data_IF_405894042949
#
_entry.id   IF_405894042949
#
_cell.length_a   1.000
_cell.length_b   1.000
_cell.length_c   1.000
_cell.angle_alpha   90.00
_cell.angle_beta   90.00
_cell.angle_gamma   90.00
#
_symmetry.space_group_name_H-M   'P 1'
#
loop_
_entity.id
_entity.type
_entity.pdbx_description
1 polymer ?
#
# COMPACT_ATOMS: atom_id res chain seq x y z
N UNK A 1 -24.40 -24.41 -49.94
CA UNK A 1 -24.21 -22.78 -50.26
C UNK A 1 -25.60 -22.45 -49.55
N UNK A 2 -25.92 -21.36 -49.25
CA UNK A 2 -24.25 -20.74 -48.81
C UNK A 2 -24.36 -20.02 -47.66
N UNK A 3 -23.54 -19.20 -46.80
CA UNK A 3 -22.92 -19.03 -45.77
C UNK A 3 -23.60 -17.30 -46.25
N UNK A 4 -23.82 -16.78 -45.58
CA UNK A 4 -23.82 -15.25 -45.05
C UNK A 4 -23.33 -14.80 -43.13
N UNK A 5 -22.36 -14.74 -42.89
CA UNK A 5 -22.44 -14.18 -41.10
C UNK A 5 -22.08 -12.58 -41.29
N UNK A 6 -23.05 -12.13 -40.93
CA UNK A 6 -22.89 -10.62 -40.26
C UNK A 6 -22.39 -10.13 -39.15
N UNK A 7 -21.22 -9.79 -39.83
CA UNK A 7 -20.37 -9.55 -38.57
C UNK A 7 -20.30 -8.19 -38.14
N UNK A 8 -21.08 -8.43 -36.93
CA UNK A 8 -21.34 -7.09 -36.32
C UNK A 8 -20.27 -6.68 -35.68
N UNK A 9 -19.24 -5.53 -36.33
CA UNK A 9 -18.51 -4.56 -35.32
C UNK A 9 -18.76 -3.91 -34.62
N UNK A 10 -18.51 -4.21 -33.54
CA UNK A 10 -18.30 -3.36 -32.27
C UNK A 10 -17.24 -2.90 -32.00
N UNK A 11 -17.04 -1.16 -32.42
CA UNK A 11 -15.90 -0.21 -32.34
C UNK A 11 -15.50 0.05 -30.98
N UNK A 12 -14.36 -0.66 -30.53
CA UNK A 12 -14.21 -0.69 -28.82
C UNK A 12 -13.29 0.84 -29.05
N UNK A 13 -13.93 2.18 -28.71
CA UNK A 13 -13.49 3.77 -28.04
C UNK A 13 -12.06 3.00 -27.93
N UNK A 14 -10.62 3.81 -28.11
CA UNK A 14 -9.72 3.75 -26.58
C UNK A 14 -10.01 4.33 -26.00
N UNK A 15 -9.74 3.79 -24.56
CA UNK A 15 -9.62 5.09 -23.51
C UNK A 15 -8.59 5.66 -23.10
N UNK A 16 -8.54 6.79 -23.74
CA UNK A 16 -7.56 8.06 -23.76
C UNK A 16 -6.86 8.51 -22.12
N UNK A 17 -6.01 7.40 -21.37
CA UNK A 17 -5.03 7.66 -20.52
C UNK A 17 -4.18 8.81 -20.65
N UNK A 18 -4.51 9.54 -19.69
CA UNK A 18 -3.86 11.13 -19.79
C UNK A 18 -1.71 11.04 -19.05
N UNK A 19 -1.55 10.76 -20.10
CA UNK A 19 0.21 10.68 -20.05
C UNK A 19 0.61 12.03 -18.65
N UNK A 20 0.94 11.93 -17.45
CA UNK A 20 1.55 12.41 -16.89
C UNK A 20 3.01 12.95 -17.34
N UNK A 21 3.20 14.06 -18.05
CA UNK A 21 4.83 13.76 -18.60
C UNK A 21 5.58 14.43 -17.77
N UNK A 22 6.39 13.59 -16.92
CA UNK A 22 7.37 14.25 -16.39
C UNK A 22 8.64 14.80 -17.34
N UNK A 23 8.57 16.44 -17.86
CA UNK A 23 9.88 16.96 -18.41
C UNK A 23 10.48 16.88 -17.04
N UNK A 24 11.87 16.80 -17.72
CA UNK A 24 13.06 16.54 -16.99
C UNK A 24 13.65 17.01 -18.25
N UNK A 25 14.45 18.72 -17.78
CA UNK A 25 14.97 19.31 -18.98
C UNK A 25 16.08 19.53 -18.18
N UNK A 26 16.75 18.92 -18.40
CA UNK A 26 18.72 19.30 -18.27
C UNK A 26 19.63 19.46 -19.76
N UNK A 27 20.47 20.77 -19.31
CA UNK A 27 21.52 20.53 -20.26
C UNK A 27 21.88 22.15 -20.04
N UNK A 28 23.27 22.21 -20.07
CA UNK A 28 23.93 23.75 -20.66
C UNK A 28 25.06 23.00 -20.08
N UNK A 29 26.16 22.80 -21.38
CA UNK A 29 27.63 22.82 -21.03
C UNK A 29 28.21 24.15 -22.37
N UNK A 30 29.35 24.59 -21.96
CA UNK A 30 30.31 25.47 -22.59
C UNK A 30 30.25 26.40 -23.37
N UNK A 31 30.72 27.80 -23.17
CA UNK A 31 32.11 27.62 -24.04
C UNK A 31 32.67 29.33 -23.50
N UNK A 32 33.91 29.33 -23.42
CA UNK A 32 34.88 30.76 -23.06
C UNK A 32 34.72 31.56 -24.25
N UNK A 33 35.07 33.03 -24.14
CA UNK A 33 36.20 33.62 -24.09
C UNK A 33 36.35 35.23 -24.41
N UNK A 34 37.29 35.93 -23.41
CA UNK A 34 38.08 37.03 -23.90
C UNK A 34 37.75 38.37 -23.83
N UNK A 35 38.39 39.62 -23.78
CA UNK A 35 38.31 40.56 -22.91
C UNK A 35 39.17 41.77 -23.45
N UNK A 36 38.80 43.13 -23.78
CA UNK A 36 38.88 44.27 -23.05
C UNK A 36 38.06 45.49 -23.24
N UNK A 37 38.42 46.64 -22.55
CA UNK A 37 37.52 47.98 -22.01
C UNK A 37 38.07 48.60 -22.74
N UNK A 38 37.60 50.38 -23.31
CA UNK A 38 36.56 50.65 -22.09
C UNK A 38 35.51 51.96 -22.93
N UNK A 39 34.79 52.13 -21.92
CA UNK A 39 33.83 53.73 -21.93
C UNK A 39 32.90 54.39 -20.79
N UNK A 40 33.64 54.97 -20.58
CA UNK A 40 32.20 55.56 -19.15
C UNK A 40 30.88 56.17 -19.90
N UNK A 41 29.59 55.33 -18.98
CA UNK A 41 28.21 56.45 -18.68
C UNK A 41 28.27 55.48 -17.48
N UNK A 42 27.92 56.57 -16.89
CA UNK A 42 26.74 56.50 -15.08
C UNK A 42 25.48 55.60 -15.13
N UNK A 43 25.29 54.58 -15.50
CA UNK A 43 24.06 54.01 -15.43
C UNK A 43 24.07 53.51 -13.79
N UNK A 44 22.91 54.55 -13.51
CA UNK A 44 22.33 54.08 -12.07
C UNK A 44 21.82 52.89 -12.09
N UNK A 45 22.46 52.05 -11.20
CA UNK A 45 21.74 50.55 -11.08
C UNK A 45 20.28 50.66 -10.78
N UNK A 46 19.29 50.23 -11.41
CA UNK A 46 17.88 50.12 -10.74
C UNK A 46 17.52 49.12 -9.40
N UNK A 47 17.76 49.72 -8.26
CA UNK A 47 17.61 49.01 -6.80
C UNK A 47 16.05 49.01 -6.84
N UNK A 48 15.48 47.29 -7.83
CA UNK A 48 14.26 47.15 -7.28
C UNK A 48 13.93 45.82 -8.09
N UNK A 49 12.92 44.91 -7.43
CA UNK A 49 12.83 43.43 -7.98
C UNK A 49 12.56 44.02 -9.88
N UNK A 50 13.03 42.83 -10.27
CA UNK A 50 13.70 43.21 -11.92
C UNK A 50 11.70 43.50 -12.60
N UNK A 51 12.02 44.48 -13.45
CA UNK A 51 10.02 44.53 -13.73
C UNK A 51 9.97 43.35 -14.19
N UNK A 52 8.70 43.19 -14.04
CA UNK A 52 7.18 42.46 -14.59
C UNK A 52 7.38 40.86 -13.83
N UNK A 53 8.75 40.80 -13.20
CA UNK A 53 8.04 39.64 -12.32
C UNK A 53 6.93 39.31 -11.31
N UNK A 54 5.63 38.94 -12.48
CA UNK A 54 4.79 38.61 -12.05
C UNK A 54 4.80 37.46 -11.04
N UNK A 55 4.43 37.89 -9.92
CA UNK A 55 4.21 36.38 -9.16
C UNK A 55 3.05 35.78 -9.42
N UNK A 56 3.99 34.92 -9.98
CA UNK A 56 3.50 33.03 -9.96
C UNK A 56 2.33 33.09 -9.09
N UNK A 57 0.93 33.00 -9.07
CA UNK A 57 -0.37 32.53 -8.50
C UNK A 57 0.49 31.84 -7.80
N UNK A 58 0.60 31.53 -6.30
CA UNK A 58 1.94 30.81 -5.49
C UNK A 58 0.56 29.34 -5.45
N UNK A 59 1.41 28.15 -6.13
CA UNK A 59 -0.07 27.31 -6.27
C UNK A 59 -0.14 26.93 -4.73
N UNK A 60 -2.07 26.93 -4.84
CA UNK A 60 -2.65 26.96 -3.79
C UNK A 60 -1.78 25.20 -2.85
N UNK A 61 -1.26 25.35 -2.19
CA UNK A 61 -0.66 23.96 -1.41
C UNK A 61 -2.05 23.22 -1.75
N UNK A 62 -2.37 22.10 -2.20
CA UNK A 62 -3.55 21.54 -1.77
C UNK A 62 -3.12 20.43 -0.29
N UNK A 63 -3.68 21.32 0.59
CA UNK A 63 -4.04 20.99 1.85
C UNK A 63 -5.14 19.69 1.90
N UNK A 64 -4.30 18.40 1.67
CA UNK A 64 -5.12 16.96 1.71
C UNK A 64 -5.24 17.08 3.35
N UNK A 65 -6.39 17.76 2.99
CA UNK A 65 -7.54 17.81 4.57
C UNK A 65 -7.42 15.87 5.10
N UNK A 66 -6.61 15.54 5.97
CA UNK A 66 -7.10 14.08 6.35
C UNK A 66 -8.28 14.35 7.20
N UNK A 67 -9.00 13.14 6.10
CA UNK A 67 -10.30 13.35 6.18
C UNK A 67 -10.77 12.58 7.08
N UNK A 68 -11.34 13.07 8.44
CA UNK A 68 -11.58 12.20 9.77
C UNK A 68 -12.21 10.63 9.61
N UNK A 69 -11.32 9.75 9.58
CA UNK A 69 -11.70 8.03 9.39
C UNK A 69 -11.46 7.80 8.00
N UNK A 70 -10.63 8.21 7.41
CA UNK A 70 -10.30 7.95 5.85
C UNK A 70 -9.46 6.47 6.19
N UNK A 71 -9.44 5.59 4.61
CA UNK A 71 -9.35 4.53 4.89
C UNK A 71 -7.61 4.66 4.20
N UNK A 72 -6.94 4.19 4.70
CA UNK A 72 -5.47 4.58 4.47
C UNK A 72 -4.60 3.44 4.07
N UNK A 73 -4.27 2.81 2.59
CA UNK A 73 -3.52 1.79 2.37
C UNK A 73 -2.27 1.77 2.66
N UNK A 74 -1.88 0.47 3.11
CA UNK A 74 -0.40 0.41 3.68
C UNK A 74 0.22 -0.93 2.68
N UNK A 75 1.67 -1.27 2.31
CA UNK A 75 2.08 -2.35 2.50
C UNK A 75 2.79 -2.21 3.23
N UNK A 76 2.84 -3.11 4.26
CA UNK A 76 3.50 -3.76 5.82
C UNK A 76 4.15 -5.11 5.03
N UNK A 77 5.58 -4.81 5.62
CA UNK A 77 6.58 -5.46 5.93
C UNK A 77 6.86 -6.50 6.99
N UNK A 78 6.81 -7.28 7.15
CA UNK A 78 7.28 -8.57 7.79
C UNK A 78 8.35 -9.54 8.19
N UNK A 79 9.28 -8.96 8.90
CA UNK A 79 10.87 -9.32 8.64
C UNK A 79 10.87 -10.96 9.17
N UNK A 80 11.78 -11.60 8.22
CA UNK A 80 11.89 -12.94 9.17
C UNK A 80 12.39 -13.03 9.88
N UNK A 81 11.80 -14.31 10.35
CA UNK A 81 11.76 -14.82 11.62
C UNK A 81 11.29 -14.15 12.86
N UNK A 82 10.39 -13.10 12.16
CA UNK A 82 9.27 -12.59 13.60
C UNK A 82 7.68 -13.35 13.35
N UNK A 83 7.18 -13.34 14.59
CA UNK A 83 5.45 -13.82 14.65
C UNK A 83 4.88 -12.40 13.77
N UNK A 84 3.96 -12.77 13.12
CA UNK A 84 3.31 -12.04 12.14
C UNK A 84 1.87 -11.45 12.67
N UNK A 85 1.48 -12.42 13.61
CA UNK A 85 0.18 -11.80 14.07
C UNK A 85 0.76 -10.53 15.37
N UNK A 86 1.74 -11.25 16.24
CA UNK A 86 2.85 -10.21 16.95
C UNK A 86 2.83 -8.55 16.61
N UNK A 87 3.68 -9.19 15.44
CA UNK A 87 3.93 -7.57 14.67
C UNK A 87 3.40 -6.87 14.12
N UNK A 88 2.06 -6.87 13.53
CA UNK A 88 0.83 -6.28 13.12
C UNK A 88 -0.56 -5.93 14.39
N UNK A 89 0.07 -6.95 15.80
CA UNK A 89 -0.65 -6.34 16.82
C UNK A 89 0.17 -5.25 17.89
N UNK A 90 1.96 -4.70 17.20
CA UNK A 90 2.19 -3.90 17.81
C UNK A 90 2.70 -2.71 16.60
N UNK A 91 2.32 -3.14 15.62
CA UNK A 91 1.99 -1.84 14.54
C UNK A 91 0.14 -1.25 15.10
N UNK A 92 -0.80 -1.73 15.05
CA UNK A 92 -1.85 -1.27 15.68
C UNK A 92 -1.83 -0.24 16.92
N UNK A 93 -1.30 -0.81 17.66
CA UNK A 93 -1.14 -0.66 19.03
C UNK A 93 -0.31 0.82 18.48
N UNK A 94 0.80 1.25 18.05
CA UNK A 94 1.58 1.54 17.97
C UNK A 94 1.00 2.90 16.62
N UNK A 95 -0.19 2.89 16.32
CA UNK A 95 -0.83 3.65 15.10
C UNK A 95 -2.16 3.62 15.88
N UNK A 96 -2.72 3.92 16.91
CA UNK A 96 -3.82 4.16 17.60
C UNK A 96 -4.84 3.66 16.70
N UNK A 97 -4.91 2.56 15.54
CA UNK A 97 -6.03 2.38 14.40
C UNK A 97 -5.65 1.21 14.34
N UNK A 98 -7.14 0.37 13.81
CA UNK A 98 -6.86 -0.81 13.37
C UNK A 98 -6.66 -1.35 12.03
N UNK A 99 -6.22 -2.02 11.67
CA UNK A 99 -6.01 -2.41 10.44
C UNK A 99 -6.96 -3.57 9.70
N UNK A 100 -7.33 -3.84 8.24
CA UNK A 100 -7.49 -5.01 7.72
C UNK A 100 -6.63 -5.54 6.64
N UNK A 101 -6.30 -6.76 7.00
CA UNK A 101 -5.12 -7.22 5.70
C UNK A 101 -6.06 -7.98 4.63
N UNK A 102 -5.99 -7.29 3.43
CA UNK A 102 -6.06 -7.90 2.25
C UNK A 102 -6.08 -9.00 2.02
N UNK A 103 -4.72 -9.06 1.79
CA UNK A 103 -3.58 -10.12 1.07
C UNK A 103 -1.99 -10.32 1.49
N UNK A 104 -1.28 -11.20 0.85
CA UNK A 104 -0.04 -11.04 1.33
C UNK A 104 0.45 -12.35 0.60
N UNK A 105 2.01 -12.19 0.31
CA UNK A 105 2.63 -13.08 -0.23
C UNK A 105 4.18 -13.06 1.09
N UNK A 106 4.76 -14.46 1.18
CA UNK A 106 5.82 -14.86 1.33
C UNK A 106 5.14 -15.96 2.22
N UNK A 107 6.61 -16.71 3.31
CA UNK A 107 6.74 -18.64 3.51
C UNK A 107 6.78 -18.23 5.06
N UNK A 108 6.04 -19.09 5.28
CA UNK A 108 6.06 -19.25 7.39
C UNK A 108 7.15 -20.52 7.28
N UNK A 109 7.71 -20.48 8.92
CA UNK A 109 8.75 -21.68 9.14
C UNK A 109 7.57 -22.55 10.01
N UNK A 110 6.99 -21.94 10.68
CA UNK A 110 6.02 -22.43 11.54
C UNK A 110 4.73 -21.60 11.67
N UNK A 111 3.49 -22.37 11.89
CA UNK A 111 2.36 -21.70 12.06
C UNK A 111 1.40 -22.69 12.81
N UNK A 112 0.23 -21.99 13.90
CA UNK A 112 -0.85 -23.00 14.27
C UNK A 112 -2.09 -22.39 13.53
N UNK A 113 -2.83 -23.32 12.92
CA UNK A 113 -3.84 -23.17 12.41
C UNK A 113 -5.74 -23.71 13.07
N UNK A 114 -6.42 -22.53 13.68
CA UNK A 114 -7.60 -23.87 14.28
C UNK A 114 -9.21 -23.73 13.03
N UNK A 115 -8.92 -24.91 12.80
CA UNK A 115 -9.82 -25.53 11.81
C UNK A 115 -11.04 -25.04 11.72
N UNK A 116 -12.47 -24.54 11.05
CA UNK A 116 -14.11 -24.82 11.40
C UNK A 116 -14.40 -25.96 12.19
N UNK A 117 -13.61 -27.35 12.71
CA UNK A 117 -14.16 -28.67 13.21
C UNK A 117 -13.43 -28.18 14.30
N UNK A 118 -13.04 -27.41 15.17
CA UNK A 118 -12.62 -26.54 16.00
C UNK A 118 -10.99 -27.04 16.61
N UNK A 119 -10.79 -28.60 15.19
CA UNK A 119 -9.61 -29.14 15.55
C UNK A 119 -8.34 -27.77 15.17
N UNK A 120 -7.31 -27.76 16.40
CA UNK A 120 -6.11 -26.72 15.67
C UNK A 120 -4.94 -27.75 15.00
N UNK A 121 -4.32 -27.13 14.11
CA UNK A 121 -3.20 -27.83 13.49
C UNK A 121 -2.21 -26.90 13.49
N UNK A 122 -1.08 -27.71 13.39
CA UNK A 122 0.62 -27.23 13.77
C UNK A 122 1.24 -27.81 12.83
N UNK A 123 1.80 -26.26 11.84
CA UNK A 123 2.58 -26.81 10.69
C UNK A 123 3.49 -26.29 10.88
N UNK A 124 4.65 -27.00 9.96
CA UNK A 124 6.31 -27.08 10.31
C UNK A 124 7.05 -26.84 8.79
N UNK A 125 8.02 -26.16 8.62
CA UNK A 125 8.67 -26.26 7.48
C UNK A 125 8.11 -24.86 6.78
N UNK A 126 8.83 -25.04 5.77
CA UNK A 126 8.75 -23.89 4.53
C UNK A 126 7.30 -23.95 4.09
N UNK A 127 6.40 -23.02 4.04
CA UNK A 127 5.00 -22.97 3.73
C UNK A 127 4.58 -21.73 3.25
N UNK A 128 4.29 -21.98 2.03
CA UNK A 128 3.72 -20.50 1.17
C UNK A 128 2.33 -19.94 1.49
N UNK A 129 2.61 -19.19 1.91
CA UNK A 129 1.07 -18.01 1.88
C UNK A 129 0.25 -18.05 0.64
N UNK A 130 -0.88 -18.37 0.28
CA UNK A 130 -1.25 -18.32 -0.73
C UNK A 130 -2.54 -17.13 -0.61
N UNK A 131 -2.97 -17.16 0.09
CA UNK A 131 -3.90 -16.25 0.59
C UNK A 131 -3.99 -15.75 2.31
N UNK A 132 -3.67 -14.46 2.33
CA UNK A 132 -4.04 -13.71 3.85
C UNK A 132 -5.17 -12.98 3.97
N UNK A 133 -6.21 -12.61 5.39
CA UNK A 133 -6.65 -11.69 5.26
C UNK A 133 -7.58 -11.93 6.40
N UNK A 134 -7.82 -10.57 7.43
CA UNK A 134 -8.71 -10.25 7.89
C UNK A 134 -7.94 -9.10 9.21
N UNK A 135 -8.67 -9.12 10.58
CA UNK A 135 -8.72 -8.02 11.05
C UNK A 135 -7.84 -7.82 12.36
N UNK A 136 -6.98 -6.89 12.55
CA UNK A 136 -6.02 -6.52 13.75
C UNK A 136 -6.85 -5.62 14.47
N UNK A 137 -7.17 -5.32 15.60
CA UNK A 137 -7.21 -4.49 16.29
C UNK A 137 -5.87 -3.76 17.18
N UNK A 138 -6.37 -2.25 17.43
CA UNK A 138 -5.44 -1.98 18.79
C UNK A 138 -6.24 -1.83 19.92
N UNK A 139 -5.74 -2.08 21.11
CA UNK A 139 -6.26 -1.67 22.59
C UNK A 139 -7.06 -0.37 22.32
N UNK A 140 -8.42 -0.09 23.12
CA UNK A 140 -8.85 -1.19 23.73
C UNK A 140 -9.77 -2.32 23.32
N UNK A 141 -10.08 -2.24 21.91
CA UNK A 141 -10.86 -3.62 21.33
C UNK A 141 -10.35 -5.00 22.01
N UNK A 142 -11.31 -5.69 21.88
CA UNK A 142 -11.01 -7.20 22.21
C UNK A 142 -9.94 -7.41 21.33
N UNK A 143 -8.71 -8.46 20.89
CA UNK A 143 -8.17 -9.72 20.17
C UNK A 143 -9.30 -10.24 19.76
N UNK A 144 -10.28 -11.08 20.72
CA UNK A 144 -10.82 -11.59 20.58
C UNK A 144 -12.32 -11.36 19.26
N UNK A 145 -12.27 -10.03 19.32
CA UNK A 145 -13.08 -10.07 17.93
C UNK A 145 -12.43 -9.54 16.82
N UNK A 146 -11.00 -9.59 16.71
CA UNK A 146 -10.14 -9.88 15.52
C UNK A 146 -9.87 -10.88 15.48
N UNK A 147 -8.78 -11.38 13.72
CA UNK A 147 -8.39 -12.97 13.75
C UNK A 147 -7.98 -12.68 12.08
N UNK A 148 -7.14 -13.26 11.88
CA UNK A 148 -6.82 -13.77 10.48
C UNK A 148 -6.64 -15.00 10.07
N UNK A 149 -7.39 -15.17 8.94
CA UNK A 149 -7.64 -16.53 8.25
C UNK A 149 -6.63 -16.92 7.33
N UNK A 150 -5.90 -17.66 6.69
CA UNK A 150 -4.88 -18.04 6.08
C UNK A 150 -5.45 -18.91 5.12
N UNK A 151 -5.16 -19.16 3.72
CA UNK A 151 -4.66 -20.48 3.25
C UNK A 151 -3.19 -20.60 2.43
N UNK A 152 -2.72 -21.96 3.50
CA UNK A 152 -1.24 -22.09 2.70
C UNK A 152 -0.99 -22.88 1.16
N UNK A 153 0.27 -22.88 1.33
CA UNK A 153 0.63 -24.37 0.32
C UNK A 153 1.88 -24.97 0.68
N UNK A 154 1.60 -26.32 1.06
CA UNK A 154 2.99 -27.25 0.97
C UNK A 154 3.61 -27.88 0.06
N UNK A 155 4.63 -28.28 0.09
CA UNK A 155 5.53 -28.04 -1.02
C UNK A 155 5.27 -29.42 -1.80
N UNK A 156 4.49 -29.85 -1.43
CA UNK A 156 3.52 -31.16 -2.27
C UNK A 156 2.47 -30.89 -2.82
N UNK A 157 2.23 -29.23 -2.91
CA UNK A 157 1.21 -28.31 -3.80
C UNK A 157 -0.17 -28.85 -2.62
N UNK A 158 -0.63 -29.40 -2.11
CA UNK A 158 -1.39 -29.81 -0.72
C UNK A 158 -1.89 -28.37 -0.03
N UNK A 159 -2.98 -28.16 -0.45
CA UNK A 159 -3.83 -26.61 0.34
C UNK A 159 -4.34 -26.53 1.79
N UNK A 160 -3.91 -25.94 2.82
CA UNK A 160 -4.46 -25.87 4.48
C UNK A 160 -4.80 -24.85 4.27
N UNK A 161 -6.22 -24.54 4.84
CA UNK A 161 -6.83 -23.26 5.51
C UNK A 161 -6.82 -23.32 6.66
N UNK A 162 -7.37 -22.07 7.20
CA UNK A 162 -7.73 -21.67 8.44
C UNK A 162 -7.39 -20.53 9.47
N UNK A 163 -8.79 -20.34 10.55
CA UNK A 163 -7.85 -19.05 11.31
C UNK A 163 -6.45 -19.04 12.14
N UNK A 164 -5.54 -18.06 11.96
CA UNK A 164 -4.20 -17.72 12.76
C UNK A 164 -4.28 -18.45 14.05
N UNK A 165 -3.36 -18.51 15.04
CA UNK A 165 -3.07 -18.53 16.22
C UNK A 165 -1.62 -18.32 16.25
N UNK A 166 -1.15 -17.27 16.97
CA UNK A 166 -0.05 -17.18 17.71
C UNK A 166 0.69 -18.19 17.53
N UNK A 167 1.60 -18.73 17.98
CA UNK A 167 2.82 -17.63 16.67
C UNK A 167 2.69 -18.52 14.84
N UNK A 168 2.65 -17.52 13.87
CA UNK A 168 2.94 -17.65 12.90
C UNK A 168 4.32 -16.88 12.38
N UNK A 169 5.45 -17.62 12.05
CA UNK A 169 6.85 -17.27 12.00
C UNK A 169 7.00 -17.48 11.09
N UNK A 170 7.64 -15.95 10.42
CA UNK A 170 8.18 -15.87 8.85
C UNK A 170 9.20 -16.96 8.73
N UNK A 171 9.30 -17.27 7.59
CA UNK A 171 10.76 -17.88 6.96
C UNK A 171 11.57 -17.12 6.22
N UNK A 172 10.69 -16.23 5.62
CA UNK A 172 11.54 -14.52 4.87
C UNK A 172 10.75 -13.45 5.12
N UNK A 173 10.93 -12.70 4.38
CA UNK A 173 10.43 -11.29 4.51
C UNK A 173 8.97 -11.40 3.62
N UNK A 174 7.68 -11.40 4.48
CA UNK A 174 6.42 -11.28 4.59
C UNK A 174 5.89 -9.65 4.19
N UNK A 175 5.29 -9.98 2.52
CA UNK A 175 4.84 -8.31 2.55
C UNK A 175 3.11 -8.69 1.98
N UNK A 176 2.71 -7.76 3.49
CA UNK A 176 0.97 -7.71 3.51
C UNK A 176 0.41 -6.56 2.70
N UNK A 177 -0.90 -6.56 1.99
CA UNK A 177 -1.58 -5.72 1.79
C UNK A 177 -2.23 -5.47 2.98
N UNK A 178 -2.84 -3.76 3.18
CA UNK A 178 -3.80 -3.31 4.53
C UNK A 178 -4.11 -2.18 4.09
N UNK A 179 -5.44 -2.07 4.84
CA UNK A 179 -5.81 -0.73 5.41
C UNK A 179 -5.75 -0.15 6.35
N UNK A 180 -5.86 0.94 7.06
CA UNK A 180 -5.70 1.13 8.22
C UNK A 180 -7.42 1.92 8.36
N UNK A 181 -7.86 1.77 9.38
CA UNK A 181 -9.28 2.90 10.03
C UNK A 181 -8.86 3.21 11.22
N UNK A 182 -9.72 4.16 12.13
CA UNK A 182 -10.30 4.69 13.15
C UNK A 182 -11.16 4.65 13.58
N UNK A 183 -12.11 4.67 14.68
CA UNK A 183 -13.13 5.03 15.52
C UNK A 183 -13.97 3.34 15.17
N UNK A 184 -13.10 2.53 16.06
CA UNK A 184 -13.72 0.88 15.49
C UNK A 184 -15.03 0.68 16.26
N UNK A 185 -16.11 0.30 15.98
CA UNK A 185 -16.91 -0.52 16.90
C UNK A 185 -16.78 -1.81 16.33
N UNK A 186 -17.04 -2.91 16.85
CA UNK A 186 -17.41 -4.33 16.73
C UNK A 186 -18.82 -4.56 17.48
N UNK A 187 -19.75 -5.22 16.61
CA UNK A 187 -20.88 -4.80 17.36
C UNK A 187 -20.73 -6.84 16.44
N UNK A 188 -21.89 -8.16 17.61
CA UNK A 188 -21.61 -8.94 17.43
C UNK A 188 -23.58 -9.15 16.88
N UNK A 189 -23.37 -9.47 15.44
CA UNK A 189 -24.94 -10.00 15.35
C UNK A 189 -25.40 -11.06 15.64
N UNK A 190 -26.02 -11.49 16.45
CA UNK A 190 -26.61 -13.09 16.80
C UNK A 190 -28.10 -12.97 15.89
N UNK A 191 -28.05 -13.51 14.65
CA UNK A 191 -28.89 -14.73 14.22
C UNK A 191 -29.53 -15.29 15.83
N UNK A 192 -30.81 -15.27 15.95
CA UNK A 192 -32.01 -15.97 16.78
C UNK A 192 -32.05 -16.84 15.56
N UNK A 193 -32.39 -18.47 16.41
CA UNK A 193 -32.67 -19.31 15.55
C UNK A 193 -33.88 -20.28 15.27
#
# INVERSE_FOLDING_TARGET
>A
MSNHDEERNHELHPFTTPQLQLNTSNTNTTTQNHHPTPSSTIARRPRGRPPGSKNKPKIPAMVTHDIPNALTSHALEITTGADVLKSLFDYTRRKGKGIYILGGNGVVRYIRLRQPTGKVLTLKGRIQIHSISGMIFSPPTSRAAGGLTVYLSGPKGHMIGGSVMSPMVASNSITLMAFSFANITYEKISSVA
#
